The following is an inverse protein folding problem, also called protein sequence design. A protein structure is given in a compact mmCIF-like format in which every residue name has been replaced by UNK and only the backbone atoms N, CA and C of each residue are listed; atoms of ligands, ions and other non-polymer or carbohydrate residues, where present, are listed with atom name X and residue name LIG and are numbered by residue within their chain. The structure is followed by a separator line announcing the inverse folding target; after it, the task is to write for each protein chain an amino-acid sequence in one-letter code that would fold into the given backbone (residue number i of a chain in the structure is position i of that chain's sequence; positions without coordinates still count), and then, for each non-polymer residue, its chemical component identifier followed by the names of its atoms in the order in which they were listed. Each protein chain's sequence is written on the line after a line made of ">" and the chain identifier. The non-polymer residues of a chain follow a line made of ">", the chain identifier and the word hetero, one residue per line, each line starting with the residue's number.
data_IF_658720178898
#
_entry.id   IF_658720178898
#
_cell.length_a   1.000
_cell.length_b   1.000
_cell.length_c   1.000
_cell.angle_alpha   90.00
_cell.angle_beta   90.00
_cell.angle_gamma   90.00
#
_symmetry.space_group_name_H-M   'P 1'
#
loop_
_entity.id
_entity.type
_entity.pdbx_description
1 polymer ?
#
# COMPACT_ATOMS: atom_id res chain seq x y z
N UNK A 1 9.95 5.74 -13.65
CA UNK A 1 10.98 6.07 -13.34
C UNK A 1 11.63 5.44 -11.75
N UNK A 2 12.79 5.49 -11.26
CA UNK A 2 13.24 4.30 -10.66
C UNK A 2 12.15 4.48 -9.26
N UNK A 3 11.96 3.37 -8.99
CA UNK A 3 10.67 3.31 -7.86
C UNK A 3 11.85 2.33 -6.66
N UNK A 4 11.52 2.79 -5.53
CA UNK A 4 12.34 2.29 -4.22
C UNK A 4 11.36 1.25 -3.69
N UNK A 5 11.93 -0.13 -3.22
CA UNK A 5 10.99 -0.90 -2.70
C UNK A 5 11.87 -1.19 -1.34
N UNK A 6 10.98 -1.31 -0.05
CA UNK A 6 11.38 -1.66 1.22
C UNK A 6 10.59 -2.42 1.68
N UNK A 7 11.41 -3.55 2.02
CA UNK A 7 11.00 -4.66 2.69
C UNK A 7 11.44 -4.57 4.54
N UNK A 8 10.43 -5.35 5.01
CA UNK A 8 10.54 -5.79 6.67
C UNK A 8 10.08 -7.19 6.59
N UNK A 9 10.44 -7.85 7.37
CA UNK A 9 10.12 -9.19 8.23
C UNK A 9 10.48 -9.30 9.55
N UNK A 10 9.23 -9.55 10.41
CA UNK A 10 8.95 -9.84 11.95
C UNK A 10 8.97 -10.77 12.26
N UNK A 11 9.05 -12.30 11.40
CA UNK A 11 8.42 -13.23 11.76
C UNK A 11 7.52 -13.82 11.97
N UNK A 12 6.80 -12.61 11.88
CA UNK A 12 5.19 -13.03 11.75
C UNK A 12 4.32 -12.54 10.49
N UNK A 13 5.13 -11.56 9.66
CA UNK A 13 4.78 -11.13 8.80
C UNK A 13 5.48 -10.33 7.67
N UNK A 14 5.98 -10.81 6.61
CA UNK A 14 6.83 -10.33 5.61
C UNK A 14 5.77 -8.70 5.18
N UNK A 15 6.42 -7.84 5.29
CA UNK A 15 5.75 -6.46 4.90
C UNK A 15 6.61 -5.46 3.36
N UNK A 16 5.87 -5.16 2.45
CA UNK A 16 6.84 -4.29 1.72
C UNK A 16 6.36 -3.34 1.35
N UNK A 17 6.69 -1.86 0.91
CA UNK A 17 5.95 -0.81 0.48
C UNK A 17 7.15 -0.17 -0.66
N UNK A 18 6.00 0.12 -2.03
CA UNK A 18 7.04 0.54 -2.80
C UNK A 18 7.09 2.27 -3.36
N UNK A 19 8.12 2.43 -3.47
CA UNK A 19 7.71 4.26 -3.26
C UNK A 19 8.72 4.84 -4.60
N UNK A 20 8.15 5.79 -5.02
CA UNK A 20 8.84 6.81 -5.98
C UNK A 20 10.01 6.85 -4.90
N UNK A 21 11.26 7.46 -5.64
CA UNK A 21 12.82 7.83 -5.46
C UNK A 21 12.72 9.35 -4.61
N UNK A 22 11.59 9.80 -4.86
CA UNK A 22 11.74 11.20 -4.00
C UNK A 22 10.85 11.14 -2.38
N UNK A 23 10.69 9.60 -2.33
CA UNK A 23 9.48 9.35 -0.99
C UNK A 23 8.41 10.03 -1.17
N UNK A 24 8.18 11.02 -1.77
CA UNK A 24 6.79 11.77 -2.04
C UNK A 24 5.18 10.88 -2.07
N UNK A 25 5.34 9.87 -2.85
CA UNK A 25 4.82 9.02 -3.73
C UNK A 25 4.81 7.68 -2.72
N UNK A 26 4.05 6.75 -2.46
CA UNK A 26 3.88 5.47 -1.80
C UNK A 26 2.85 4.95 -2.49
N UNK A 27 2.96 3.84 -3.47
CA UNK A 27 2.68 3.23 -4.99
C UNK A 27 1.22 2.16 -4.18
N UNK A 28 2.07 1.17 -3.32
CA UNK A 28 1.68 0.06 -2.78
C UNK A 28 2.41 -0.10 -1.32
N UNK A 29 1.63 -0.59 -0.64
CA UNK A 29 1.91 -1.17 0.71
C UNK A 29 0.83 -3.00 0.94
N UNK A 30 1.95 -3.74 0.95
CA UNK A 30 1.72 -4.98 1.12
C UNK A 30 2.33 -5.81 2.55
N UNK A 31 1.41 -6.63 3.06
CA UNK A 31 1.17 -7.34 4.10
C UNK A 31 1.20 -8.73 3.75
N UNK A 32 1.77 -10.04 4.34
CA UNK A 32 1.62 -11.08 3.86
C UNK A 32 1.78 -12.00 5.01
N UNK A 33 1.76 -12.74 5.47
CA UNK A 33 1.45 -13.75 6.59
C UNK A 33 1.33 -15.43 6.43
N UNK A 34 0.55 -15.54 5.32
CA UNK A 34 0.68 -17.16 5.25
C UNK A 34 0.41 -16.53 3.50
N UNK A 35 1.42 -17.44 2.67
CA UNK A 35 1.78 -17.74 0.92
C UNK A 35 0.93 -18.69 0.62
N UNK A 36 0.18 -19.57 0.91
CA UNK A 36 -0.37 -20.93 0.56
C UNK A 36 -2.16 -20.11 0.13
N UNK A 37 -2.51 -18.81 1.72
CA UNK A 37 -3.67 -18.47 1.20
C UNK A 37 -3.69 -17.81 0.56
N UNK A 38 -5.63 -17.25 -0.02
CA UNK A 38 -5.62 -16.08 -0.87
C UNK A 38 -5.13 -14.72 -0.55
N UNK A 39 -5.24 -13.28 -1.45
CA UNK A 39 -4.70 -12.57 -1.55
C UNK A 39 -5.68 -11.22 -1.89
N UNK A 40 -5.52 -10.54 -0.87
CA UNK A 40 -6.59 -9.43 -0.88
C UNK A 40 -5.92 -7.97 -1.33
N UNK A 41 -6.53 -7.52 -2.32
CA UNK A 41 -6.45 -5.81 -2.83
C UNK A 41 -7.31 -4.96 -1.94
N UNK A 42 -6.87 -3.92 -1.96
CA UNK A 42 -7.56 -3.03 -1.21
C UNK A 42 -7.31 -1.58 -2.06
N UNK A 43 -8.55 -1.29 -2.62
CA UNK A 43 -8.49 0.55 -3.23
C UNK A 43 -8.54 1.29 -2.18
N UNK A 44 -7.82 2.31 -2.08
CA UNK A 44 -7.62 3.55 -1.09
C UNK A 44 -7.91 4.75 -1.82
N UNK A 45 -7.78 6.12 -0.93
CA UNK A 45 -8.10 7.32 -1.42
C UNK A 45 -6.33 7.83 -1.47
N UNK A 46 -5.70 7.84 -0.78
CA UNK A 46 -4.21 8.06 -0.82
C UNK A 46 -3.66 7.75 0.93
N UNK A 47 -2.61 7.47 0.76
CA UNK A 47 -1.59 7.07 1.76
C UNK A 47 -1.04 8.45 2.71
N UNK A 48 -1.09 7.48 3.89
CA UNK A 48 -0.75 8.41 4.73
C UNK A 48 0.31 7.96 5.48
N UNK A 49 0.67 7.23 6.52
CA UNK A 49 2.06 7.36 7.69
C UNK A 49 2.68 6.06 7.41
N UNK A 50 1.51 4.97 7.23
CA UNK A 50 2.24 3.94 7.27
C UNK A 50 3.32 3.18 6.70
N UNK A 51 4.29 2.83 7.02
CA UNK A 51 5.57 2.15 6.29
C UNK A 51 5.74 0.68 6.17
N UNK A 52 6.48 -0.27 5.50
CA UNK A 52 7.06 -1.07 5.61
C UNK A 52 7.48 -1.65 7.05
N UNK A 53 7.38 -0.58 8.07
CA UNK A 53 7.97 -1.46 9.65
C UNK A 53 6.38 -1.07 10.10
N UNK A 54 5.56 -0.20 10.42
CA UNK A 54 4.75 0.66 11.01
C UNK A 54 3.57 0.78 10.29
N UNK A 55 2.34 0.06 11.04
CA UNK A 55 0.88 0.13 10.27
C UNK A 55 -0.07 1.76 11.06
N UNK A 56 -0.73 2.52 10.27
CA UNK A 56 -1.17 3.46 10.64
C UNK A 56 -2.49 3.15 10.86
N UNK A 57 -3.99 3.70 11.84
CA UNK A 57 -4.87 3.28 12.62
C UNK A 57 -5.95 2.41 11.11
N UNK A 58 -5.52 2.79 10.00
CA UNK A 58 -6.58 2.78 8.59
C UNK A 58 -5.93 1.29 8.15
N UNK A 59 -4.35 1.33 7.82
CA UNK A 59 -3.61 -0.63 7.54
C UNK A 59 -4.29 -1.25 9.22
N UNK A 60 -4.48 -1.13 9.93
CA UNK A 60 -4.19 -2.01 11.30
C UNK A 60 -5.85 -2.22 11.00
N UNK A 61 -6.31 -1.55 10.58
CA UNK A 61 -7.94 -2.13 10.22
C UNK A 61 -8.04 -3.29 9.50
N UNK A 62 -7.66 -2.63 7.96
CA UNK A 62 -6.92 -3.57 6.98
C UNK A 62 -6.78 -4.63 7.15
N UNK A 63 -5.55 -5.12 7.85
CA UNK A 63 -4.68 -6.09 8.09
C UNK A 63 -6.24 -6.77 8.91
N UNK A 64 -6.73 -6.21 10.15
CA UNK A 64 -7.36 -7.23 11.22
C UNK A 64 -8.34 -7.70 10.06
N UNK A 65 -9.42 -6.87 9.26
CA UNK A 65 -10.63 -7.52 8.32
C UNK A 65 -9.99 -8.82 7.33
N UNK A 66 -8.78 -8.41 6.91
CA UNK A 66 -8.34 -9.33 5.80
C UNK A 66 -7.89 -10.71 6.68
N UNK A 67 -7.48 -11.08 8.08
CA UNK A 67 -7.27 -11.82 8.88
C UNK A 67 -8.82 -12.40 8.72
N UNK A 68 -9.34 -11.67 9.81
CA UNK A 68 -10.79 -12.35 9.91
C UNK A 68 -11.90 -13.05 8.61
N UNK A 69 -11.36 -12.53 7.36
CA UNK A 69 -11.80 -13.13 6.48
C UNK A 69 -10.91 -14.29 5.33
N UNK A 70 -10.10 -14.46 5.97
CA UNK A 70 -9.37 -15.80 5.96
C UNK A 70 -8.08 -15.67 4.60
N UNK A 71 -7.85 -14.20 4.55
CA UNK A 71 -7.09 -14.18 3.57
C UNK A 71 -5.32 -14.14 4.38
N UNK A 72 -4.39 -14.78 3.48
CA UNK A 72 -2.91 -14.41 3.69
C UNK A 72 -2.08 -13.82 3.40
N UNK A 73 -2.79 -12.79 2.73
CA UNK A 73 -2.10 -11.01 2.69
C UNK A 73 -3.18 -10.11 2.61
N UNK A 74 -2.70 -9.06 2.36
CA UNK A 74 -2.91 -7.99 1.62
C UNK A 74 -2.54 -7.06 1.17
N UNK A 75 -2.65 -6.23 0.19
CA UNK A 75 -2.10 -5.49 -0.98
C UNK A 75 -3.42 -4.24 -0.52
N UNK A 76 -2.78 -2.67 -0.16
CA UNK A 76 -2.87 -1.69 -0.60
C UNK A 76 -2.55 -1.00 -1.69
N UNK A 77 -3.15 -0.56 -2.80
CA UNK A 77 -2.76 0.49 -3.73
C UNK A 77 -3.87 1.76 -3.38
N UNK A 78 -3.56 2.93 -3.86
CA UNK A 78 -4.61 4.21 -3.50
C UNK A 78 -5.35 4.60 -5.15
N UNK A 79 -5.78 5.49 -5.09
CA UNK A 79 -6.29 6.27 -6.38
C UNK A 79 -5.39 7.71 -6.74
N UNK A 80 -4.69 7.92 -5.52
CA UNK A 80 -3.56 9.05 -5.39
C UNK A 80 -2.34 8.68 -4.91
N UNK A 81 -1.30 8.50 -5.20
CA UNK A 81 -0.24 7.56 -4.47
C UNK A 81 0.34 8.72 -3.18
N UNK A 82 0.30 10.03 -3.52
CA UNK A 82 0.79 11.20 -2.58
C UNK A 82 0.35 10.86 -1.35
N UNK A 83 1.48 10.78 -0.35
CA UNK A 83 1.27 10.40 1.15
C UNK A 83 0.91 11.73 1.43
N UNK A 84 -0.17 12.01 1.82
CA UNK A 84 -0.62 13.40 2.72
C UNK A 84 -1.66 13.03 3.80
N UNK A 85 -1.82 13.53 4.74
CA UNK A 85 -2.52 13.29 5.69
C UNK A 85 -3.73 14.33 5.67
N UNK A 86 -4.08 15.26 4.93
CA UNK A 86 -4.75 16.66 4.79
C UNK A 86 -5.77 16.32 3.98
N UNK A 87 -6.49 16.27 3.59
CA UNK A 87 -7.55 15.77 2.20
C UNK A 87 -7.28 17.10 1.62
N UNK A 88 -7.35 18.30 2.39
CA UNK A 88 -7.45 19.79 1.78
C UNK A 88 -5.95 20.16 0.84
N UNK A 89 -4.74 19.08 1.01
CA UNK A 89 -3.58 19.26 0.32
C UNK A 89 -3.61 18.60 -0.62
N UNK A 90 -3.96 17.34 -0.35
CA UNK A 90 -4.29 16.54 -1.65
C UNK A 90 -4.95 16.50 -2.74
N UNK A 91 -6.32 17.32 -2.47
CA UNK A 91 -6.78 17.83 -3.60
C UNK A 91 -6.15 19.17 -4.50
N UNK A 92 -5.39 19.79 -3.71
CA UNK A 92 -4.94 21.24 -4.72
C UNK A 92 -3.16 20.33 -4.89
N UNK A 93 -2.84 19.35 -4.59
CA UNK A 93 -1.61 18.80 -5.16
C UNK A 93 -1.84 18.94 -6.89
N UNK A 94 -0.64 18.91 -7.21
CA UNK A 94 -0.77 19.16 -9.02
C UNK A 94 -0.44 17.74 -9.82
N UNK A 95 -0.33 16.94 -9.03
CA UNK A 95 -0.05 15.56 -9.41
C UNK A 95 0.20 14.36 -8.37
N UNK A 96 -1.21 14.62 -8.13
CA UNK A 96 -1.98 13.82 -6.73
C UNK A 96 -1.64 12.08 -6.84
N UNK A 97 -1.79 11.99 -8.05
CA UNK A 97 -1.42 10.56 -8.68
C UNK A 97 -0.23 9.67 -8.20
N UNK A 98 0.95 10.98 -8.73
CA UNK A 98 2.06 10.44 -9.32
C UNK A 98 2.74 9.46 -10.35
N UNK A 99 3.72 9.65 -10.91
CA UNK A 99 4.30 9.37 -12.36
C UNK A 99 3.76 7.44 -12.65
N UNK A 100 4.04 6.74 -11.27
CA UNK A 100 3.94 5.27 -11.98
C UNK A 100 2.21 4.75 -11.37
N UNK A 101 1.54 5.23 -10.76
CA UNK A 101 0.49 4.53 -10.34
C UNK A 101 -0.42 4.11 -10.93
N UNK A 102 -0.38 4.53 -12.12
CA UNK A 102 -1.54 3.56 -12.95
C UNK A 102 -0.87 1.99 -13.14
N UNK A 103 0.46 2.12 -13.20
CA UNK A 103 0.94 0.80 -13.51
C UNK A 103 1.03 -0.10 -12.48
N UNK A 104 1.07 0.75 -11.19
CA UNK A 104 1.28 -0.15 -9.62
C UNK A 104 -0.36 -0.65 -9.32
N UNK A 105 -1.16 0.30 -9.65
CA UNK A 105 -2.63 0.19 -9.90
C UNK A 105 -3.00 -1.63 -10.94
N UNK A 106 -2.57 -1.23 -11.74
CA UNK A 106 -2.63 -2.68 -12.78
C UNK A 106 -1.52 -4.19 -12.17
N UNK A 107 -0.26 -3.87 -11.83
CA UNK A 107 0.02 -4.80 -10.92
C UNK A 107 -0.15 -5.16 -9.67
N UNK A 108 -1.42 -4.18 -9.12
CA UNK A 108 -1.87 -4.74 -7.59
C UNK A 108 -3.20 -5.70 -8.40
N UNK A 109 -3.62 -5.63 -9.07
CA UNK A 109 -4.90 -6.11 -9.75
C UNK A 109 -4.50 -7.55 -10.10
N UNK A 110 -3.66 -7.50 -10.87
CA UNK A 110 -2.30 -8.77 -11.09
C UNK A 110 -2.39 -9.54 -9.87
N UNK A 111 -1.63 -8.64 -8.80
CA UNK A 111 -1.12 -9.56 -7.65
C UNK A 111 -2.34 -10.04 -6.71
N UNK A 112 -3.53 -9.33 -6.76
CA UNK A 112 -4.64 -10.28 -6.21
C UNK A 112 -5.43 -11.86 -6.56
N UNK A 113 -6.17 -12.22 -5.65
CA UNK A 113 -6.57 -13.42 -5.93
C UNK A 113 -7.58 -13.82 -5.71
#
# INVERSE_FOLDING_TARGET
>A
MNLVTRCHDDGHRVSEAVYSACDRYRYSLTRIWDHDDHRLLYIMLNPSTATELVNDPTIERCERRARMLGYGGFRVCNLFALRETDPSRLMRAPAPEGPDNREQILAAIDWAD
#
